data_IF_145463175544
#
_entry.id   IF_145463175544
#
_cell.length_a   1.000
_cell.length_b   1.000
_cell.length_c   1.000
_cell.angle_alpha   90.00
_cell.angle_beta   90.00
_cell.angle_gamma   90.00
#
_symmetry.space_group_name_H-M   'P 1'
#
loop_
_entity.id
_entity.type
_entity.pdbx_description
1 polymer ?
#
# COMPACT_ATOMS: atom_id res chain seq x y z
N UNK A 1 2.40 3.83 -25.63
CA UNK A 1 2.60 3.92 -24.70
C UNK A 1 1.63 4.63 -23.63
N UNK A 2 1.09 5.75 -24.50
CA UNK A 2 0.28 6.76 -23.51
C UNK A 2 -0.91 6.24 -22.93
N UNK A 3 -1.88 5.36 -23.76
CA UNK A 3 -2.75 4.86 -23.10
C UNK A 3 -2.71 3.51 -21.89
N UNK A 4 -1.50 3.30 -21.71
CA UNK A 4 -1.42 2.71 -20.72
C UNK A 4 -1.25 3.19 -19.57
N UNK A 5 -0.46 4.39 -19.39
CA UNK A 5 -0.13 5.37 -18.30
C UNK A 5 -1.20 6.16 -17.89
N UNK A 6 -2.31 6.24 -19.06
CA UNK A 6 -3.61 7.28 -18.71
C UNK A 6 -4.36 6.07 -17.33
N UNK A 7 -4.35 4.68 -17.81
CA UNK A 7 -5.15 3.92 -17.30
C UNK A 7 -4.16 3.25 -16.23
N UNK A 8 -3.11 3.64 -16.17
CA UNK A 8 -2.41 3.35 -14.49
C UNK A 8 -2.66 4.76 -13.28
N UNK A 9 -2.49 6.14 -14.37
CA UNK A 9 -3.06 7.30 -13.48
C UNK A 9 -4.15 7.07 -13.07
N UNK A 10 -5.06 6.85 -13.54
CA UNK A 10 -6.43 6.79 -13.63
C UNK A 10 -6.91 5.67 -12.17
N UNK A 11 -5.94 4.84 -12.12
CA UNK A 11 -6.30 3.38 -11.20
C UNK A 11 -5.33 4.20 -9.87
N UNK A 12 -4.56 4.65 -9.98
CA UNK A 12 -3.73 5.61 -8.60
C UNK A 12 -4.60 6.27 -8.20
N UNK A 13 -5.05 7.34 -9.10
CA UNK A 13 -5.48 8.50 -8.08
C UNK A 13 -7.22 8.03 -8.07
N UNK A 14 -7.51 7.09 -8.25
CA UNK A 14 -9.00 6.86 -7.73
C UNK A 14 -8.68 5.80 -6.52
N UNK A 15 -8.06 5.19 -6.32
CA UNK A 15 -7.32 4.65 -5.12
C UNK A 15 -6.80 5.51 -3.89
N UNK A 16 -5.64 6.24 -4.42
CA UNK A 16 -5.81 7.62 -3.46
C UNK A 16 -6.91 8.14 -3.16
N UNK A 17 -7.70 8.80 -3.64
CA UNK A 17 -8.96 9.61 -3.30
C UNK A 17 -9.47 8.73 -2.04
N UNK A 18 -9.61 7.49 -2.24
CA UNK A 18 -10.24 6.59 -1.90
C UNK A 18 -9.61 6.26 0.51
N UNK A 19 -8.56 6.49 -0.10
CA UNK A 19 -7.59 5.75 1.04
C UNK A 19 -7.39 7.31 1.73
N UNK A 20 -7.36 8.45 1.46
CA UNK A 20 -6.92 10.19 1.86
C UNK A 20 -8.02 10.56 2.12
N UNK A 21 -9.05 10.37 1.60
CA UNK A 21 -10.34 11.50 1.43
C UNK A 21 -10.12 12.44 0.17
N UNK A 22 -9.40 12.21 -0.67
CA UNK A 22 -8.97 13.48 -1.70
C UNK A 22 -7.81 14.25 -1.09
N UNK A 23 -7.19 15.03 -2.44
CA UNK A 23 -6.28 15.98 -1.78
C UNK A 23 -4.97 15.38 -2.42
N UNK A 24 -4.28 14.37 -2.40
CA UNK A 24 -2.83 13.67 -3.20
C UNK A 24 -3.11 13.43 -4.38
N UNK A 25 -2.30 13.81 -5.28
CA UNK A 25 -2.43 13.42 -6.54
C UNK A 25 -1.33 13.05 -7.21
N UNK A 26 -1.10 11.75 -7.85
CA UNK A 26 -0.10 11.03 -8.20
C UNK A 26 0.36 11.56 -9.85
N UNK A 27 1.34 11.89 -10.31
CA UNK A 27 1.96 11.98 -12.09
C UNK A 27 3.40 10.83 -11.87
N UNK A 28 3.05 10.21 -12.96
CA UNK A 28 4.23 9.58 -13.56
C UNK A 28 4.53 10.39 -15.09
N UNK A 29 6.26 10.63 -14.63
CA UNK A 29 6.54 11.53 -15.88
C UNK A 29 7.76 10.45 -16.37
N UNK A 30 7.88 9.89 -17.66
CA UNK A 30 8.43 9.46 -18.85
C UNK A 30 9.64 10.11 -19.56
N UNK A 31 9.83 11.40 -18.88
CA UNK A 31 10.71 11.90 -19.61
C UNK A 31 11.01 12.97 -18.69
N UNK A 32 12.38 13.05 -18.52
CA UNK A 32 13.55 14.18 -17.80
C UNK A 32 14.50 14.76 -18.86
N UNK A 33 14.42 16.15 -18.42
CA UNK A 33 15.38 16.72 -18.66
C UNK A 33 16.85 16.73 -18.03
N UNK A 34 17.84 16.23 -18.67
CA UNK A 34 19.02 16.30 -18.08
C UNK A 34 19.72 17.50 -18.11
N UNK A 35 20.77 18.03 -17.29
CA UNK A 35 21.32 19.56 -17.20
C UNK A 35 22.02 19.65 -18.54
N UNK A 36 22.13 18.31 -19.51
CA UNK A 36 23.05 18.44 -20.71
C UNK A 36 22.10 19.07 -21.63
N UNK A 37 20.57 19.29 -21.50
CA UNK A 37 19.98 19.33 -22.39
C UNK A 37 19.41 17.97 -23.43
N UNK A 38 19.87 16.84 -23.06
CA UNK A 38 19.52 15.40 -23.67
C UNK A 38 17.93 15.34 -22.82
N UNK A 39 16.79 14.67 -23.28
CA UNK A 39 15.62 13.65 -22.68
C UNK A 39 16.35 12.69 -22.84
N UNK A 40 16.14 11.99 -20.86
CA UNK A 40 16.20 10.63 -21.27
C UNK A 40 14.62 10.31 -20.92
N UNK A 41 15.12 8.63 -20.96
CA UNK A 41 13.75 8.12 -20.13
C UNK A 41 13.88 7.66 -19.05
N UNK A 42 13.11 8.21 -18.37
CA UNK A 42 12.83 7.74 -16.87
C UNK A 42 11.32 7.49 -16.54
N UNK A 43 11.03 7.11 -15.52
CA UNK A 43 10.20 6.92 -14.65
C UNK A 43 10.23 7.79 -13.28
N UNK A 44 9.64 8.91 -13.02
CA UNK A 44 9.89 9.62 -12.38
C UNK A 44 8.24 9.50 -11.91
N UNK A 45 7.84 9.57 -10.68
CA UNK A 45 6.76 10.08 -10.03
C UNK A 45 6.99 11.05 -8.60
N UNK A 46 6.07 12.09 -9.51
CA UNK A 46 6.06 13.45 -8.95
C UNK A 46 4.61 12.92 -7.86
N UNK A 47 4.65 13.85 -6.74
CA UNK A 47 3.15 13.83 -6.05
C UNK A 47 2.79 15.13 -5.27
N UNK A 48 1.54 15.47 -6.01
CA UNK A 48 1.19 16.62 -5.70
C UNK A 48 0.05 16.80 -4.43
N UNK A 49 -0.14 17.91 -3.59
CA UNK A 49 -1.26 17.89 -2.23
C UNK A 49 -1.82 19.12 -2.13
N UNK A 50 -1.91 19.97 -1.13
CA UNK A 50 -2.81 21.35 -1.12
C UNK A 50 -1.71 22.45 -0.45
N UNK A 51 -0.42 21.82 -0.41
CA UNK A 51 1.09 22.17 -0.17
C UNK A 51 1.97 22.43 -1.43
N UNK A 52 1.35 21.66 -2.85
CA UNK A 52 2.05 21.82 -3.86
C UNK A 52 2.71 20.71 -4.31
N UNK A 53 3.71 20.45 -5.67
CA UNK A 53 4.02 19.20 -5.89
C UNK A 53 5.72 19.04 -5.00
N UNK A 54 5.95 18.24 -4.50
CA UNK A 54 7.06 17.82 -4.34
C UNK A 54 7.26 16.21 -4.85
N UNK A 55 8.51 16.02 -4.49
CA UNK A 55 9.10 14.68 -4.87
C UNK A 55 8.57 13.76 -3.74
N UNK A 56 8.21 13.04 -4.02
CA UNK A 56 7.59 11.41 -2.96
C UNK A 56 9.24 11.24 -2.04
N UNK A 57 10.35 11.90 -2.45
CA UNK A 57 11.09 11.24 -1.10
C UNK A 57 10.84 11.98 0.23
N UNK A 58 9.91 13.45 0.12
CA UNK A 58 10.05 14.29 0.79
C UNK A 58 8.65 14.45 1.86
N UNK A 59 7.76 13.55 1.47
CA UNK A 59 6.65 13.21 2.39
C UNK A 59 6.74 12.01 3.65
N UNK A 60 5.70 12.48 4.54
CA UNK A 60 5.95 11.80 5.51
C UNK A 60 6.00 10.25 5.55
N UNK A 61 6.43 9.37 6.38
CA UNK A 61 6.05 7.84 6.08
C UNK A 61 4.55 7.29 5.65
N UNK A 62 3.42 7.79 6.57
CA UNK A 62 2.21 7.66 6.33
C UNK A 62 1.84 7.94 4.99
N UNK A 63 2.25 9.05 4.25
CA UNK A 63 1.58 9.50 2.83
C UNK A 63 2.54 8.79 2.16
N UNK A 64 4.01 8.57 2.06
CA UNK A 64 5.05 7.55 1.24
C UNK A 64 4.02 5.98 1.13
N UNK A 65 3.57 5.00 2.48
CA UNK A 65 3.20 4.11 2.08
C UNK A 65 1.77 4.02 1.48
N UNK A 66 0.66 5.01 1.91
CA UNK A 66 -0.46 5.05 0.97
C UNK A 66 -0.14 5.36 -0.43
N UNK A 67 0.63 6.32 -0.99
CA UNK A 67 1.08 6.40 -2.24
C UNK A 67 1.53 5.22 -2.72
N UNK A 68 2.65 4.72 -2.55
CA UNK A 68 2.94 3.12 -2.63
C UNK A 68 2.08 2.44 -2.70
N UNK A 69 1.41 2.25 -1.72
CA UNK A 69 0.31 0.76 -1.80
C UNK A 69 -0.76 1.13 -3.01
N UNK A 70 -1.40 2.41 -3.11
CA UNK A 70 -1.92 2.89 -4.33
C UNK A 70 -1.52 2.53 -5.60
N UNK A 71 -0.24 2.92 -5.70
CA UNK A 71 0.51 2.28 -6.75
C UNK A 71 0.84 0.98 -6.86
N UNK A 72 1.25 0.10 -6.20
CA UNK A 72 0.97 -1.04 -6.60
C UNK A 72 -0.53 -1.88 -6.81
N UNK A 73 -1.25 -1.34 -5.62
CA UNK A 73 -2.62 -2.33 -5.93
C UNK A 73 -3.33 -2.16 -7.47
N UNK A 74 -2.75 -0.69 -7.85
CA UNK A 74 -3.38 -0.23 -8.98
C UNK A 74 -2.85 -0.94 -10.28
N UNK A 75 -1.46 -1.30 -10.04
CA UNK A 75 -1.10 -1.83 -11.31
C UNK A 75 -1.49 -3.48 -11.16
N UNK A 76 -1.19 -3.80 -9.74
CA UNK A 76 -1.68 -5.38 -9.65
C UNK A 76 -3.33 -5.63 -10.29
N UNK A 77 -4.52 -4.69 -10.16
CA UNK A 77 -5.72 -4.67 -10.43
C UNK A 77 -5.12 -4.42 -12.44
N UNK A 78 -4.76 -3.32 -12.90
CA UNK A 78 -4.70 -3.53 -14.21
C UNK A 78 -3.85 -5.02 -14.81
N UNK A 79 -3.38 -5.28 -14.15
CA UNK A 79 -2.23 -6.51 -14.68
C UNK A 79 -3.52 -7.49 -14.95
N UNK A 80 -4.32 -8.13 -13.48
CA UNK A 80 -5.31 -8.49 -13.09
C UNK A 80 -6.42 -8.52 -14.26
N UNK A 81 -7.02 -7.57 -14.91
CA UNK A 81 -8.09 -7.34 -15.55
C UNK A 81 -7.62 -7.69 -16.89
N UNK A 82 -6.39 -7.16 -16.99
CA UNK A 82 -5.45 -7.43 -18.43
C UNK A 82 -5.16 -8.83 -18.98
N UNK A 83 -5.17 -9.37 -17.93
CA UNK A 83 -4.85 -11.28 -17.89
C UNK A 83 -6.39 -11.51 -17.61
N UNK A 84 -7.48 -11.37 -17.30
CA UNK A 84 -8.74 -12.12 -17.42
C UNK A 84 -8.50 -12.84 -16.08
N UNK A 85 -7.84 -12.85 -14.94
CA UNK A 85 -7.52 -13.64 -14.22
C UNK A 85 -8.02 -12.40 -12.63
N UNK A 86 -7.91 -13.07 -11.82
CA UNK A 86 -8.49 -12.55 -10.29
C UNK A 86 -7.64 -12.53 -9.63
N UNK A 87 -6.93 -11.64 -9.10
CA UNK A 87 -5.97 -12.10 -7.59
C UNK A 87 -6.45 -12.90 -6.29
N UNK A 88 -6.31 -13.92 -6.00
CA UNK A 88 -6.72 -14.25 -4.55
C UNK A 88 -5.98 -13.61 -3.59
N UNK A 89 -4.80 -13.96 -3.59
CA UNK A 89 -4.06 -13.72 -2.36
C UNK A 89 -3.14 -13.28 -2.48
N UNK A 90 -2.89 -11.54 -1.48
CA UNK A 90 -2.38 -10.59 -1.33
C UNK A 90 -0.99 -11.25 -0.33
N UNK A 91 0.38 -11.20 -0.62
CA UNK A 91 1.13 -11.02 0.30
C UNK A 91 2.03 -9.57 0.49
N UNK A 92 1.83 -9.20 1.92
CA UNK A 92 2.70 -7.91 1.81
C UNK A 92 3.71 -8.11 3.02
N UNK A 93 5.07 -7.90 2.63
CA UNK A 93 5.76 -8.67 3.38
C UNK A 93 7.04 -7.42 4.13
N UNK A 94 7.38 -7.39 5.15
CA UNK A 94 8.18 -6.08 5.41
C UNK A 94 7.68 -4.47 5.48
N UNK A 95 6.60 -4.31 5.96
CA UNK A 95 5.96 -3.20 6.35
C UNK A 95 7.04 -2.43 7.43
N UNK A 96 8.13 -1.83 6.79
CA UNK A 96 9.09 -0.77 7.77
C UNK A 96 9.06 0.47 7.66
N UNK A 97 9.60 1.31 8.77
CA UNK A 97 9.77 2.61 8.71
C UNK A 97 8.28 2.91 8.88
N UNK A 98 7.42 2.63 9.71
CA UNK A 98 5.87 3.29 9.86
C UNK A 98 6.35 3.99 11.16
N UNK A 99 6.08 5.49 11.39
CA UNK A 99 5.12 5.73 12.74
C UNK A 99 4.06 5.39 13.24
N UNK A 100 3.77 5.97 14.22
CA UNK A 100 2.30 5.61 14.52
C UNK A 100 0.71 5.80 13.58
N UNK A 101 1.45 7.47 13.04
CA UNK A 101 -0.04 7.87 11.86
C UNK A 101 0.32 6.57 10.95
N UNK A 102 1.47 6.33 10.32
CA UNK A 102 1.89 5.10 9.49
C UNK A 102 1.29 4.02 9.82
N UNK A 103 1.35 3.43 10.66
CA UNK A 103 0.41 2.37 10.90
C UNK A 103 -1.03 2.58 10.89
N UNK A 104 -1.77 3.40 11.31
CA UNK A 104 -2.84 3.40 11.33
C UNK A 104 -3.44 3.30 9.71
N UNK A 105 -2.85 4.29 9.27
CA UNK A 105 -2.96 4.39 7.61
C UNK A 105 -2.61 3.05 6.88
N UNK A 106 -1.78 2.67 7.08
CA UNK A 106 -1.34 1.21 6.53
C UNK A 106 -2.77 -0.04 6.92
N UNK A 107 -2.96 -0.27 8.28
CA UNK A 107 -4.14 -0.82 8.50
C UNK A 107 -5.41 0.07 7.81
N UNK A 108 -5.78 0.90 8.16
CA UNK A 108 -6.90 1.23 7.31
C UNK A 108 -7.04 1.29 5.93
N UNK A 109 -5.78 1.31 4.38
CA UNK A 109 -5.60 0.98 3.59
C UNK A 109 -5.85 -0.77 3.85
N UNK A 110 -5.25 -1.19 4.05
CA UNK A 110 -5.19 -2.84 4.21
C UNK A 110 -6.82 -3.58 4.09
N UNK A 111 -7.44 -2.84 5.20
CA UNK A 111 -8.83 -3.13 5.60
C UNK A 111 -10.07 -2.44 4.19
N UNK A 112 -9.73 -1.30 3.25
CA UNK A 112 -10.40 -0.66 2.60
C UNK A 112 -10.22 -1.32 1.42
N UNK A 113 -8.86 -2.02 0.72
CA UNK A 113 -8.48 -3.02 -0.33
C UNK A 113 -9.06 -4.48 -0.18
N UNK A 114 -8.80 -5.12 1.02
CA UNK A 114 -9.54 -6.41 1.73
C UNK A 114 -10.57 -6.83 0.94
N UNK A 115 -11.20 -5.76 0.48
CA UNK A 115 -13.14 -6.42 -0.41
C UNK A 115 -12.85 -7.19 -1.84
N UNK A 116 -11.16 -6.17 -2.12
CA UNK A 116 -10.99 -6.68 -3.80
C UNK A 116 -10.16 -8.10 -3.50
N UNK A 117 -9.94 -8.55 -2.73
CA UNK A 117 -9.11 -9.67 -3.01
C UNK A 117 -9.86 -10.95 -1.98
N UNK A 118 -9.46 -12.37 -2.01
CA UNK A 118 -10.01 -13.10 -1.32
C UNK A 118 -9.27 -13.34 0.10
N UNK A 119 -8.11 -12.63 0.09
CA UNK A 119 -6.80 -12.90 1.09
C UNK A 119 -5.70 -11.87 0.99
N UNK A 120 -5.72 -11.33 2.40
CA UNK A 120 -4.79 -10.55 2.57
C UNK A 120 -3.65 -10.80 3.84
N UNK A 121 -2.60 -11.49 3.02
CA UNK A 121 -1.23 -11.78 4.40
C UNK A 121 -0.42 -10.66 4.55
N UNK A 122 -0.48 -9.65 6.14
CA UNK A 122 0.30 -9.16 6.29
C UNK A 122 1.44 -9.42 7.16
N UNK A 123 3.06 -9.48 6.93
CA UNK A 123 3.89 -10.05 7.55
C UNK A 123 4.81 -8.58 8.16
N UNK A 124 4.70 -8.56 9.52
CA UNK A 124 4.93 -7.62 10.28
C UNK A 124 5.65 -8.03 11.86
N UNK A 125 6.27 -7.24 12.09
CA UNK A 125 7.05 -6.85 13.46
C UNK A 125 6.95 -5.72 14.12
N UNK A 126 6.17 -4.73 13.98
CA UNK A 126 4.94 -3.95 14.48
C UNK A 126 4.21 -4.88 15.43
N UNK A 127 4.29 -4.63 16.52
CA UNK A 127 3.41 -5.15 17.87
C UNK A 127 2.17 -4.52 17.36
N UNK A 128 1.95 -3.01 17.16
CA UNK A 128 0.87 -2.39 17.26
C UNK A 128 -0.59 -2.77 16.01
N UNK A 129 0.48 -3.54 15.15
CA UNK A 129 -0.43 -3.99 14.15
C UNK A 129 -1.45 -5.27 14.43
N UNK A 130 -0.82 -6.17 15.69
CA UNK A 130 -1.64 -7.18 16.06
C UNK A 130 -3.57 -6.80 16.18
N UNK A 131 -3.78 -5.69 16.92
CA UNK A 131 -4.88 -5.13 17.57
C UNK A 131 -5.80 -4.27 16.23
N UNK A 132 -5.43 -4.63 15.09
CA UNK A 132 -5.76 -4.01 14.16
C UNK A 132 -6.24 -4.79 12.76
N UNK A 133 -6.33 -6.13 13.16
CA UNK A 133 -6.54 -7.58 12.09
C UNK A 133 -7.22 -8.26 13.24
N UNK A 134 -8.42 -9.18 12.48
CA UNK A 134 -8.74 -9.97 13.67
C UNK A 134 -8.30 -11.67 13.40
N UNK A 135 -7.46 -11.40 12.77
CA UNK A 135 -6.95 -12.77 12.22
C UNK A 135 -5.34 -12.71 12.72
N UNK A 136 -4.74 -13.09 13.82
CA UNK A 136 -3.34 -12.95 13.85
C UNK A 136 -2.59 -14.22 14.32
N UNK A 137 -1.46 -14.62 13.48
CA UNK A 137 -0.68 -15.45 13.85
C UNK A 137 0.89 -14.88 13.92
N UNK A 138 1.02 -15.64 15.54
CA UNK A 138 2.32 -14.89 15.47
C UNK A 138 3.07 -15.88 15.45
N UNK A 139 4.47 -16.25 15.10
CA UNK A 139 5.54 -16.97 14.65
C UNK A 139 6.88 -16.91 16.03
N UNK A 140 6.84 -17.84 16.45
CA UNK A 140 7.57 -17.76 18.20
C UNK A 140 8.71 -18.95 17.33
N UNK A 141 10.36 -18.14 17.75
CA UNK A 141 11.41 -18.95 17.43
C UNK A 141 11.68 -19.04 18.74
N UNK A 142 12.22 -20.32 18.36
CA UNK A 142 12.36 -21.32 19.89
C UNK A 142 13.96 -22.14 19.46
N UNK A 143 14.14 -22.42 20.35
CA UNK A 143 15.44 -23.51 20.26
C UNK A 143 16.04 -24.72 19.17
N UNK A 144 14.46 -25.23 19.38
CA UNK A 144 14.03 -26.31 18.21
C UNK A 144 13.52 -25.95 16.98
N UNK A 145 13.81 -24.99 16.36
CA UNK A 145 13.15 -24.52 15.78
C UNK A 145 11.78 -23.39 15.99
N UNK A 146 10.85 -22.62 14.98
CA UNK A 146 9.95 -21.89 14.97
C UNK A 146 8.35 -22.56 15.24
N UNK A 147 7.60 -22.06 15.64
CA UNK A 147 6.14 -22.53 16.10
C UNK A 147 4.83 -21.18 15.52
N UNK A 148 4.42 -21.50 15.43
CA UNK A 148 3.00 -21.02 14.96
C UNK A 148 1.38 -20.71 16.19
N UNK A 149 1.97 -20.10 16.77
CA UNK A 149 0.67 -19.41 18.12
C UNK A 149 -0.05 -18.91 17.04
N UNK A 150 -1.72 -19.05 17.31
CA UNK A 150 -2.56 -18.57 16.94
C UNK A 150 -3.45 -17.57 18.05
N UNK A 151 -3.45 -16.48 18.15
CA UNK A 151 -4.14 -15.84 19.12
C UNK A 151 -5.63 -15.74 19.19
N UNK A 152 -5.89 -16.45 20.26
CA UNK A 152 -7.47 -16.44 20.52
C UNK A 152 -8.13 -15.14 20.15
N UNK A 153 -9.38 -15.26 19.28
CA UNK A 153 -9.95 -13.87 19.36
C UNK A 153 -10.28 -13.39 20.75
N UNK A 154 -10.19 -12.02 20.87
CA UNK A 154 -10.38 -11.58 22.36
C UNK A 154 -12.30 -12.00 21.93
N UNK A 155 -12.72 -12.70 23.28
CA UNK A 155 -13.98 -13.52 23.43
C UNK A 155 -15.11 -11.51 23.07
N UNK A 156 -16.00 -11.58 22.62
CA UNK A 156 -17.06 -10.81 22.36
C UNK A 156 -17.21 -10.68 23.67
N UNK A 157 -17.56 -9.31 24.10
CA UNK A 157 -18.02 -8.69 25.34
C UNK A 157 -19.65 -9.15 24.80
N UNK A 158 -20.28 -10.05 25.36
CA UNK A 158 -21.88 -10.26 25.35
C UNK A 158 -21.83 -9.43 25.95
N UNK A 159 -22.70 -8.01 25.35
CA UNK A 159 -23.46 -6.98 25.97
C UNK A 159 -24.86 -7.69 26.55
N UNK A 160 -24.89 -7.86 27.92
CA UNK A 160 -26.26 -8.06 28.56
C UNK A 160 -27.37 -6.98 28.33
#
# INVERSE_FOLDING_TARGET
>A
MDNALAEIQAEVDSRLDRMTGGGIIVQFSTQKELKSGKQAETLDIMVSDAQGERDFCLYSGGEKVRVAMAIRFGLARIISRRAGKRIESVFIDEVSDLDPAGIEAFAAMVHEVGSEYGQIFVVSHFTELKGKFNNVLTVVKGRDGSRIEREAEPAEAVAA
#
